data_IF_651161254034
#
_entry.id   IF_651161254034
#
_cell.length_a   1.000
_cell.length_b   1.000
_cell.length_c   1.000
_cell.angle_alpha   90.00
_cell.angle_beta   90.00
_cell.angle_gamma   90.00
#
_symmetry.space_group_name_H-M   'P 1'
#
loop_
_entity.id
_entity.type
_entity.pdbx_description
1 polymer ?
#
# COMPACT_ATOMS: atom_id res chain seq x y z
N UNK A 1 -4.88 -18.43 0.46
CA UNK A 1 -4.31 -17.70 -0.90
C UNK A 1 -2.73 -17.48 -0.01
N UNK A 2 -1.60 -18.35 -1.00
CA UNK A 2 -0.44 -18.37 -0.42
C UNK A 2 0.74 -16.87 -1.32
N UNK A 3 0.84 -15.53 -0.19
CA UNK A 3 1.30 -15.09 -0.55
C UNK A 3 3.09 -14.80 -0.42
N UNK A 4 3.49 -15.80 -0.10
CA UNK A 4 5.33 -15.96 0.30
C UNK A 4 5.53 -16.30 -1.25
N UNK A 5 4.91 -16.60 -1.75
CA UNK A 5 5.67 -17.26 -3.26
C UNK A 5 5.80 -15.93 -4.54
N UNK A 6 4.98 -14.83 -4.09
CA UNK A 6 5.03 -13.29 -4.46
C UNK A 6 6.10 -12.36 -4.78
N UNK A 7 6.28 -12.14 -5.70
CA UNK A 7 7.34 -10.80 -5.58
C UNK A 7 6.67 -9.41 -5.70
N UNK A 8 5.03 -9.49 -5.91
CA UNK A 8 4.46 -8.16 -5.68
C UNK A 8 3.19 -8.68 -5.37
N UNK A 9 3.07 -7.88 -4.13
CA UNK A 9 1.62 -7.45 -3.37
C UNK A 9 0.77 -6.28 -4.08
N UNK A 10 -0.47 -6.53 -4.27
CA UNK A 10 -1.26 -5.00 -4.84
C UNK A 10 -1.89 -5.42 -3.65
N UNK A 11 -2.09 -3.91 -2.82
CA UNK A 11 -3.32 -3.33 -1.87
C UNK A 11 -4.43 -2.80 -2.42
N UNK A 12 -5.83 -3.25 -2.43
CA UNK A 12 -6.70 -2.73 -2.82
C UNK A 12 -7.47 -1.86 -1.90
N UNK A 13 -7.67 -0.52 -2.61
CA UNK A 13 -7.82 0.46 -1.32
C UNK A 13 -9.18 1.24 -1.84
N UNK A 14 -9.87 1.75 -1.19
CA UNK A 14 -10.60 2.33 -0.73
C UNK A 14 -11.25 2.77 0.22
N UNK A 15 -11.64 4.22 0.06
CA UNK A 15 -11.50 5.27 1.39
C UNK A 15 -13.14 4.53 2.38
N UNK A 16 -12.64 4.08 3.46
CA UNK A 16 -13.93 3.77 4.77
C UNK A 16 -13.22 3.80 5.71
N UNK A 17 -14.30 3.94 7.00
CA UNK A 17 -13.69 3.84 8.38
C UNK A 17 -12.38 2.99 8.45
N UNK A 18 -12.01 2.15 7.90
CA UNK A 18 -10.70 1.49 8.06
C UNK A 18 -9.28 1.81 7.33
N UNK A 19 -10.01 2.49 6.41
CA UNK A 19 -9.10 3.23 5.55
C UNK A 19 -8.63 4.78 4.86
N UNK A 20 -7.94 5.72 5.17
CA UNK A 20 -7.72 6.65 5.37
C UNK A 20 -6.38 7.13 4.14
N UNK A 21 -6.88 8.07 3.55
CA UNK A 21 -5.33 8.55 2.58
C UNK A 21 -5.09 10.00 2.80
N UNK A 22 -4.31 10.45 2.94
CA UNK A 22 -3.47 11.49 2.82
C UNK A 22 -2.54 11.95 1.73
N UNK A 23 -2.98 13.18 1.21
CA UNK A 23 -2.35 13.59 -0.12
C UNK A 23 -1.38 14.64 0.45
N UNK A 24 -0.34 15.18 0.13
CA UNK A 24 0.08 15.96 0.48
C UNK A 24 0.58 17.07 -0.24
N UNK A 25 1.23 18.37 -0.48
CA UNK A 25 1.44 19.36 -1.16
C UNK A 25 2.73 18.55 -2.25
N UNK A 26 2.73 19.05 -3.20
CA UNK A 26 3.41 19.13 -4.05
C UNK A 26 5.35 19.55 -3.65
N UNK A 27 6.36 18.28 -3.49
CA UNK A 27 7.72 19.05 -2.44
C UNK A 27 8.31 19.92 -3.70
N UNK A 28 9.23 20.23 -3.51
CA UNK A 28 10.69 20.68 -4.40
C UNK A 28 10.73 20.23 -5.57
N UNK A 29 10.63 18.77 -5.86
CA UNK A 29 11.45 17.59 -6.44
C UNK A 29 10.22 17.65 -7.13
N UNK A 30 9.06 18.28 -7.43
CA UNK A 30 8.03 18.01 -8.08
C UNK A 30 6.99 16.10 -7.80
N UNK A 31 7.27 15.97 -6.46
CA UNK A 31 6.13 14.68 -6.24
C UNK A 31 5.79 14.64 -4.97
N UNK A 32 4.28 14.58 -5.25
CA UNK A 32 3.26 14.78 -4.84
C UNK A 32 3.03 13.18 -3.45
N UNK A 33 3.43 13.32 -2.48
CA UNK A 33 3.36 12.27 -1.53
C UNK A 33 2.07 12.11 -1.13
N UNK A 34 1.80 10.72 -0.79
CA UNK A 34 0.60 9.75 -0.11
C UNK A 34 0.94 8.84 0.70
N UNK A 35 0.22 9.07 1.53
CA UNK A 35 -0.13 7.77 2.69
C UNK A 35 -1.24 7.00 2.60
N UNK A 36 -1.54 5.82 2.70
CA UNK A 36 -2.53 5.62 2.86
C UNK A 36 -2.60 4.52 4.08
N UNK A 37 -3.23 4.66 4.52
CA UNK A 37 -3.48 3.77 5.99
C UNK A 37 -4.80 2.99 6.15
N UNK A 38 -4.28 1.51 6.47
CA UNK A 38 -5.35 0.87 7.03
C UNK A 38 -4.77 0.60 8.70
N UNK A 39 -6.28 1.00 9.30
CA UNK A 39 -6.33 1.21 10.48
C UNK A 39 -7.26 -0.26 11.30
N UNK A 40 -6.81 -1.14 12.09
CA UNK A 40 -7.07 -2.85 12.70
C UNK A 40 -7.55 -2.87 13.99
N UNK A 41 -7.31 -2.09 14.61
CA UNK A 41 -7.10 -1.64 16.20
C UNK A 41 -8.33 -0.93 16.03
N UNK A 42 -9.01 -0.87 18.31
CA UNK A 42 -9.35 0.59 18.72
C UNK A 42 -8.68 1.29 18.44
N UNK A 43 -9.74 2.76 19.22
CA UNK A 43 -8.53 3.75 19.61
C UNK A 43 -7.64 3.76 20.28
N UNK A 44 -7.30 2.76 21.23
CA UNK A 44 -6.34 2.15 21.96
C UNK A 44 -5.10 1.40 21.74
N UNK A 45 -5.94 0.16 21.19
CA UNK A 45 -4.92 -0.58 20.30
C UNK A 45 -3.77 0.12 19.24
N UNK A 46 -4.15 1.30 18.70
CA UNK A 46 -3.45 1.94 17.38
C UNK A 46 -2.41 1.41 16.57
N UNK A 47 -3.14 -0.30 15.91
CA UNK A 47 -2.88 -0.69 15.01
C UNK A 47 -3.11 -0.66 13.68
N UNK A 48 -1.79 -0.16 12.85
CA UNK A 48 -2.64 0.14 11.75
C UNK A 48 -0.90 0.03 10.59
N UNK A 49 -1.12 -0.05 9.52
CA UNK A 49 -0.21 -0.75 8.24
C UNK A 49 -0.73 0.86 7.31
N UNK A 50 1.11 1.29 7.44
CA UNK A 50 0.80 2.45 6.70
C UNK A 50 1.21 2.50 5.62
N UNK A 51 0.93 2.30 4.30
CA UNK A 51 2.05 2.65 2.80
C UNK A 51 2.08 4.12 2.23
N UNK A 52 3.47 4.07 2.38
CA UNK A 52 4.29 5.38 1.90
C UNK A 52 4.66 5.76 0.10
N UNK A 53 3.52 6.73 -0.77
CA UNK A 53 4.48 6.68 -1.98
C UNK A 53 4.74 8.00 -1.66
N UNK A 54 6.29 8.34 -2.22
CA UNK A 54 6.82 9.05 -2.13
C UNK A 54 8.09 9.10 -3.22
N UNK A 55 8.83 9.85 -3.71
CA UNK A 55 9.85 9.81 -4.89
C UNK A 55 11.08 8.90 -4.79
N UNK A 56 10.83 8.10 -3.75
CA UNK A 56 12.00 6.71 -3.65
C UNK A 56 11.46 5.53 -2.58
N UNK A 57 11.51 4.68 -3.07
CA UNK A 57 10.44 3.25 -1.78
C UNK A 57 11.57 3.00 -0.89
N UNK A 58 13.27 3.27 -1.16
CA UNK A 58 14.23 2.43 -0.20
C UNK A 58 15.77 3.23 -0.58
N UNK A 59 16.07 3.56 0.40
CA UNK A 59 17.79 4.10 0.06
C UNK A 59 18.36 3.40 -1.48
N UNK A 60 18.49 2.16 -1.11
CA UNK A 60 18.62 1.89 -2.63
C UNK A 60 18.37 1.83 -3.93
N UNK A 61 17.11 2.13 -3.68
CA UNK A 61 16.43 2.78 -5.09
C UNK A 61 16.60 4.65 -5.28
N UNK A 62 17.10 4.67 -4.28
CA UNK A 62 17.47 6.30 -3.97
C UNK A 62 18.59 6.55 -4.60
N UNK A 63 19.35 5.58 -4.07
CA UNK A 63 21.39 5.41 -4.42
C UNK A 63 21.33 5.23 -6.30
N UNK A 64 20.57 4.24 -6.28
CA UNK A 64 20.01 3.88 -7.80
C UNK A 64 19.72 4.99 -8.73
N UNK A 65 19.05 6.34 -8.30
CA UNK A 65 18.05 7.22 -8.88
C UNK A 65 16.76 6.41 -9.35
N UNK A 66 16.67 5.77 -9.09
CA UNK A 66 15.60 4.77 -9.66
C UNK A 66 14.14 5.17 -8.70
N UNK A 67 13.11 6.29 -9.40
CA UNK A 67 11.63 6.61 -8.68
C UNK A 67 10.86 5.43 -8.40
N UNK A 68 9.87 5.73 -7.25
CA UNK A 68 8.98 4.83 -7.07
C UNK A 68 8.15 5.13 -8.71
N UNK A 69 7.41 3.95 -9.08
CA UNK A 69 6.59 3.70 -10.01
C UNK A 69 5.10 4.05 -9.95
N UNK A 70 4.80 4.81 -10.79
CA UNK A 70 3.08 5.12 -10.84
C UNK A 70 2.69 4.76 -12.49
N UNK A 71 1.52 3.56 -12.28
CA UNK A 71 0.87 2.78 -13.21
C UNK A 71 -0.34 3.71 -13.78
N UNK A 72 -0.81 2.83 -14.99
CA UNK A 72 -2.36 2.85 -14.72
C UNK A 72 -2.46 1.81 -16.15
N UNK A 73 -3.67 1.08 -15.25
CA UNK A 73 -4.03 -0.08 -15.14
C UNK A 73 -5.19 -0.21 -16.30
N UNK A 74 -5.68 -1.30 -16.54
CA UNK A 74 -7.23 -1.54 -16.77
C UNK A 74 -7.88 -2.53 -16.00
N UNK A 75 -8.95 -2.88 -16.24
CA UNK A 75 -9.76 -3.84 -15.58
C UNK A 75 -9.39 -5.38 -15.76
N UNK A 76 -8.90 -5.69 -16.90
CA UNK A 76 -8.67 -6.72 -17.18
C UNK A 76 -7.14 -7.45 -16.09
N UNK A 77 -6.77 -6.30 -15.89
CA UNK A 77 -5.38 -6.48 -14.91
C UNK A 77 -5.89 -7.00 -13.20
N UNK A 78 -7.27 -6.34 -12.97
CA UNK A 78 -7.33 -7.07 -11.57
C UNK A 78 -7.99 -8.68 -11.93
N UNK A 79 -8.32 -9.23 -13.10
CA UNK A 79 -8.70 -10.53 -13.12
C UNK A 79 -7.21 -11.43 -13.38
N UNK A 80 -6.27 -10.60 -13.99
CA UNK A 80 -4.98 -11.56 -14.17
C UNK A 80 -4.57 -11.75 -12.57
N UNK A 81 -4.18 -10.68 -12.24
CA UNK A 81 -3.43 -10.71 -10.64
C UNK A 81 -4.25 -10.81 -9.38
N UNK A 82 -5.83 -11.26 -9.42
CA UNK A 82 -6.81 -11.61 -8.33
C UNK A 82 -6.18 -12.30 -7.27
N UNK A 83 -4.87 -13.26 -7.45
CA UNK A 83 -4.37 -13.51 -6.53
C UNK A 83 -3.24 -12.96 -5.55
N UNK A 84 -3.00 -11.99 -6.21
CA UNK A 84 -1.92 -11.01 -5.68
C UNK A 84 -2.78 -9.67 -5.22
N UNK A 85 -3.94 -9.70 -5.00
CA UNK A 85 -4.83 -8.52 -4.42
C UNK A 85 -5.15 -8.69 -3.28
N UNK A 86 -4.81 -8.09 -2.14
CA UNK A 86 -5.05 -8.42 -0.72
C UNK A 86 -5.71 -7.16 -0.60
N UNK A 87 -7.19 -7.57 0.00
CA UNK A 87 -8.02 -6.83 0.35
C UNK A 87 -8.14 -6.21 2.15
N UNK A 88 -9.35 -5.35 2.55
CA UNK A 88 -9.22 -5.31 3.84
C UNK A 88 -9.75 -6.47 4.79
N UNK A 89 -10.42 -7.11 4.18
CA UNK A 89 -10.72 -8.31 4.53
C UNK A 89 -8.81 -9.27 5.29
N UNK A 90 -8.14 -9.33 3.80
CA UNK A 90 -6.91 -10.07 4.33
C UNK A 90 -5.96 -9.17 5.52
N UNK A 91 -6.45 -8.45 5.92
CA UNK A 91 -5.55 -7.57 7.00
C UNK A 91 -6.39 -8.03 8.56
N UNK A 92 -7.54 -7.99 8.32
CA UNK A 92 -8.52 -8.23 9.72
C UNK A 92 -8.02 -9.85 9.84
N UNK A 93 -7.86 -10.53 9.21
CA UNK A 93 -7.84 -11.80 9.18
C UNK A 93 -5.99 -12.16 9.76
N UNK A 94 -5.32 -11.01 9.94
CA UNK A 94 -4.06 -11.30 10.06
C UNK A 94 -3.59 -10.56 11.26
N UNK A 95 -2.60 -10.73 12.14
CA UNK A 95 -1.96 -9.49 13.50
C UNK A 95 -0.81 -8.94 12.60
N UNK A 96 -1.12 -7.43 13.17
CA UNK A 96 -0.22 -6.72 12.62
C UNK A 96 1.48 -6.68 12.12
N UNK A 97 1.73 -7.71 13.69
CA UNK A 97 3.16 -7.59 13.90
C UNK A 97 3.17 -8.81 12.55
N UNK A 98 2.88 -9.99 12.39
CA UNK A 98 3.40 -11.02 11.38
C UNK A 98 2.80 -10.29 9.80
N UNK A 99 2.38 -9.38 9.76
CA UNK A 99 2.24 -9.13 8.11
C UNK A 99 3.32 -8.42 8.02
N UNK A 100 4.29 -7.67 8.73
CA UNK A 100 5.85 -7.46 8.15
C UNK A 100 6.58 -8.16 7.49
N UNK A 101 6.61 -9.75 7.95
CA UNK A 101 7.22 -10.81 7.54
C UNK A 101 6.80 -11.10 5.76
N UNK A 102 5.30 -10.88 5.44
CA UNK A 102 4.08 -11.30 4.32
C UNK A 102 4.67 -10.17 3.33
N UNK A 103 4.83 -8.80 3.74
CA UNK A 103 5.71 -7.92 2.76
C UNK A 103 6.81 -7.42 2.93
N UNK A 104 8.02 -8.16 3.35
CA UNK A 104 9.48 -8.53 3.35
C UNK A 104 10.05 -8.05 2.00
N UNK A 105 11.03 -7.21 1.66
CA UNK A 105 11.99 -7.80 -0.08
C UNK A 105 10.43 -8.21 -1.11
N UNK A 106 9.32 -7.41 -0.36
CA UNK A 106 8.18 -7.21 -1.83
C UNK A 106 8.13 -6.39 -2.19
N UNK A 107 7.56 -6.41 -3.85
CA UNK A 107 7.00 -4.95 -4.72
C UNK A 107 5.73 -4.41 -3.75
N UNK A 108 5.15 -3.80 -3.06
CA UNK A 108 3.80 -3.40 -2.59
C UNK A 108 3.50 -2.18 -3.82
N UNK A 109 2.38 -2.41 -4.29
CA UNK A 109 1.87 -1.38 -5.16
C UNK A 109 0.03 -0.66 -4.56
N UNK A 110 -0.35 0.23 -4.46
CA UNK A 110 -1.48 0.37 -3.81
C UNK A 110 -2.56 0.92 -5.02
N UNK A 111 -3.43 0.03 -5.34
CA UNK A 111 -4.73 0.22 -6.39
C UNK A 111 -5.58 1.04 -5.92
N UNK A 112 -5.52 2.14 -5.80
CA UNK A 112 -6.56 3.65 -5.50
C UNK A 112 -8.14 3.34 -5.77
N UNK A 113 -8.80 3.30 -5.30
CA UNK A 113 -9.89 2.75 -6.26
C UNK A 113 -10.89 4.06 -6.58
N UNK A 114 -10.33 5.44 -5.29
CA UNK A 114 -10.99 6.23 -5.33
C UNK A 114 -10.40 7.40 -6.75
N UNK A 115 -9.51 6.93 -7.21
CA UNK A 115 -8.81 7.49 -8.26
C UNK A 115 -9.07 7.22 -9.96
N UNK A 116 -9.96 6.06 -9.28
CA UNK A 116 -10.76 5.21 -10.84
C UNK A 116 -11.28 6.21 -11.62
N UNK A 117 -10.76 6.66 -13.05
CA UNK A 117 -11.30 7.26 -13.93
C UNK A 117 -11.50 6.74 -15.67
N UNK A 118 -13.00 6.48 -15.77
CA UNK A 118 -13.40 5.86 -17.31
C UNK A 118 -12.73 4.80 -17.55
N UNK A 119 -13.30 3.59 -16.41
CA UNK A 119 -12.31 2.43 -16.26
C UNK A 119 -11.10 1.71 -15.81
N UNK A 120 -9.99 3.07 -16.09
CA UNK A 120 -8.38 2.98 -15.68
C UNK A 120 -8.54 3.29 -14.30
N UNK A 121 -7.09 2.16 -13.29
CA UNK A 121 -7.20 2.01 -12.34
C UNK A 121 -5.67 2.84 -12.16
N UNK A 122 -4.99 3.60 -11.24
CA UNK A 122 -3.96 4.11 -10.55
C UNK A 122 -3.25 3.37 -9.77
N UNK A 123 -2.05 2.86 -9.59
CA UNK A 123 -1.20 1.94 -8.94
C UNK A 123 0.03 3.15 -8.53
N UNK A 124 0.51 2.98 -7.58
CA UNK A 124 1.20 3.58 -6.50
C UNK A 124 1.94 2.71 -6.35
N UNK A 125 3.76 2.83 -6.43
CA UNK A 125 4.63 1.61 -5.57
C UNK A 125 4.73 2.32 -4.18
N UNK A 126 4.65 1.56 -3.07
CA UNK A 126 4.34 1.99 -1.90
C UNK A 126 5.70 0.85 -1.32
N UNK A 127 6.28 1.89 0.25
CA UNK A 127 6.93 1.76 1.32
C UNK A 127 6.01 1.15 2.72
N UNK A 128 5.59 -0.09 2.49
CA UNK A 128 4.67 -0.37 3.93
C UNK A 128 5.42 -0.09 5.01
N UNK A 129 4.63 -0.18 6.71
CA UNK A 129 5.30 0.57 7.50
C UNK A 129 3.84 -0.43 8.56
N UNK A 130 4.81 -0.41 9.47
CA UNK A 130 3.64 -0.88 10.62
C UNK A 130 4.15 -1.13 11.65
N UNK A 131 2.66 -0.37 12.51
CA UNK A 131 2.53 -0.33 13.71
C UNK A 131 2.03 -0.81 14.55
N UNK A 132 2.65 -1.75 15.49
CA UNK A 132 1.94 -2.83 16.59
C UNK A 132 1.78 -2.50 17.67
N UNK A 133 2.41 -1.82 18.42
CA UNK A 133 2.23 -0.81 19.86
C UNK A 133 0.92 -1.09 20.32
N UNK A 134 0.47 -2.08 21.44
CA UNK A 134 -0.54 -1.96 22.53
C UNK A 134 0.40 -0.39 22.97
N UNK A 135 -0.55 0.06 23.22
CA UNK A 135 -0.41 1.42 24.13
C UNK A 135 -0.12 0.81 25.67
N UNK A 136 0.87 0.53 26.38
CA UNK A 136 0.66 0.25 27.94
C UNK A 136 0.03 1.76 28.87
#
# INVERSE_FOLDING_TARGET
>A
MNLDSQDTIFVHFKRNKLQSKTVFPIDSFGVQKRWYTITLGNSYEKKFIRFYFQEYTSPEKRDKKTKSDVRTENKLFLKKHKKQIVGIDFFKNHDVCTLREIFYNKVVYIIDFNERKKGKLILYETTPSFSCDAIE
#
